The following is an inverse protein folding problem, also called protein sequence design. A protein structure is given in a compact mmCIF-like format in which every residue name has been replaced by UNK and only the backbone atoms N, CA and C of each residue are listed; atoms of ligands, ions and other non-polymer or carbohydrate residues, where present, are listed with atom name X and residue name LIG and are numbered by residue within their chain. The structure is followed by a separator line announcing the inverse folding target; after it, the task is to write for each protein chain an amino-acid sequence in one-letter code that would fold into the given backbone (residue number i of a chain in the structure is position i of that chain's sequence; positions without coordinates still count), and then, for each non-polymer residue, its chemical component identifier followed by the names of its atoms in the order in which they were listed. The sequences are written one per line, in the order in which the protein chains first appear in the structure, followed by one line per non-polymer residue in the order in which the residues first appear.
data_IF_719324541668
#
_entry.id   IF_719324541668
#
_cell.length_a   1.000
_cell.length_b   1.000
_cell.length_c   1.000
_cell.angle_alpha   90.00
_cell.angle_beta   90.00
_cell.angle_gamma   90.00
#
_symmetry.space_group_name_H-M   'P 1'
#
loop_
_entity.id
_entity.type
_entity.pdbx_description
1 polymer ?
#
# COMPACT_ATOMS: atom_id res chain seq x y z
N UNK A 1 -46.81 16.20 -2.73
CA UNK A 1 -45.72 16.17 -1.32
C UNK A 1 -44.54 15.58 -2.37
N UNK A 2 -43.32 16.37 -2.13
CA UNK A 2 -41.69 16.67 -2.70
C UNK A 2 -41.21 15.62 -1.27
N UNK A 3 -40.94 14.49 -1.82
CA UNK A 3 -40.20 13.66 -0.79
C UNK A 3 -38.61 13.23 -1.70
N UNK A 4 -37.89 13.89 -2.62
CA UNK A 4 -36.80 14.23 -2.95
C UNK A 4 -35.97 14.84 -2.21
N UNK A 5 -35.63 15.05 -1.15
CA UNK A 5 -34.34 15.88 -0.80
C UNK A 5 -33.31 15.89 -1.49
N UNK A 6 -32.88 17.25 -2.02
CA UNK A 6 -31.55 17.53 -2.85
C UNK A 6 -30.78 16.86 -1.62
N UNK A 7 -30.28 15.48 -2.10
CA UNK A 7 -28.60 14.93 -1.26
C UNK A 7 -27.82 16.34 -1.88
N UNK A 8 -27.71 17.37 -1.01
CA UNK A 8 -26.70 18.51 -1.24
C UNK A 8 -25.08 17.88 -2.04
N UNK A 9 -25.11 18.41 -2.81
CA UNK A 9 -23.59 18.02 -3.34
C UNK A 9 -22.36 17.76 -2.08
N UNK A 10 -21.85 16.60 -2.31
CA UNK A 10 -20.65 16.52 -0.93
C UNK A 10 -19.64 17.99 -0.39
N UNK A 11 -20.19 18.41 0.62
CA UNK A 11 -19.49 19.26 1.16
C UNK A 11 -18.13 19.83 1.28
N UNK A 12 -17.54 18.63 0.65
CA UNK A 12 -16.09 18.59 0.85
C UNK A 12 -15.52 18.13 -0.31
N UNK A 13 -14.89 18.33 -1.31
CA UNK A 13 -14.11 17.62 -2.35
C UNK A 13 -12.48 16.65 -1.24
N UNK A 14 -12.83 15.49 -2.08
CA UNK A 14 -12.07 14.25 -1.49
C UNK A 14 -10.76 15.17 -1.64
N UNK A 15 -9.90 14.65 -0.41
CA UNK A 15 -8.38 15.37 -0.77
C UNK A 15 -8.11 14.81 -1.95
N UNK A 16 -6.73 15.51 -2.34
CA UNK A 16 -6.33 15.03 -3.41
C UNK A 16 -5.11 14.05 -3.53
N UNK A 17 -5.19 12.79 -3.78
CA UNK A 17 -3.82 11.76 -3.60
C UNK A 17 -2.34 12.55 -3.86
N UNK A 18 -2.02 13.11 -2.44
CA UNK A 18 -0.28 13.35 -2.15
C UNK A 18 0.31 12.67 -1.53
N UNK A 19 1.22 11.83 -2.30
CA UNK A 19 2.02 10.73 -2.15
C UNK A 19 3.34 11.01 -0.79
N UNK A 20 3.68 12.52 -0.46
CA UNK A 20 4.09 13.30 0.17
C UNK A 20 3.65 12.98 1.61
N UNK A 21 2.15 12.97 1.78
CA UNK A 21 1.45 13.10 3.09
C UNK A 21 1.52 11.30 3.40
N UNK A 22 2.13 10.97 4.78
CA UNK A 22 1.82 9.83 5.41
C UNK A 22 0.44 9.47 5.01
N UNK A 23 -0.30 10.28 5.70
CA UNK A 23 -1.77 9.62 5.98
C UNK A 23 -2.54 8.94 4.87
N UNK A 24 -2.00 9.46 3.76
CA UNK A 24 -2.80 9.06 2.85
C UNK A 24 -2.30 8.20 1.80
N UNK A 25 -0.65 7.80 2.22
CA UNK A 25 0.10 6.50 1.81
C UNK A 25 -0.21 5.62 2.85
N UNK A 26 -0.90 5.42 3.65
CA UNK A 26 -0.92 4.79 4.89
C UNK A 26 -2.18 4.01 4.26
N UNK A 27 -3.51 4.92 3.82
CA UNK A 27 -4.64 4.45 3.26
C UNK A 27 -4.39 3.52 1.85
N UNK A 28 -3.42 3.98 1.19
CA UNK A 28 -3.41 3.48 -0.30
C UNK A 28 -2.49 2.24 0.10
N UNK A 29 -1.89 2.03 0.87
CA UNK A 29 -1.00 0.72 1.36
C UNK A 29 -2.16 0.22 1.94
N UNK A 30 -2.82 0.38 2.58
CA UNK A 30 -3.82 -0.75 3.62
C UNK A 30 -4.89 -1.59 2.46
N UNK A 31 -5.17 -0.37 1.32
CA UNK A 31 -6.13 -0.58 0.61
C UNK A 31 -5.45 -1.82 -0.81
N UNK A 32 -4.23 -1.73 -0.60
CA UNK A 32 -3.54 -2.52 -1.54
C UNK A 32 -3.25 -3.49 -0.98
N UNK A 33 -2.46 -3.67 0.48
CA UNK A 33 -2.39 -4.98 1.16
C UNK A 33 -3.43 -5.71 1.43
N UNK A 34 -4.64 -5.30 1.71
CA UNK A 34 -5.91 -6.10 1.95
C UNK A 34 -6.87 -6.33 1.16
N UNK A 35 -6.63 -5.64 -0.60
CA UNK A 35 -7.08 -6.29 -1.36
C UNK A 35 -5.64 -7.63 -2.47
N UNK A 36 -4.79 -7.32 -2.00
CA UNK A 36 -3.81 -7.78 -2.25
C UNK A 36 -3.59 -9.80 -1.27
N UNK A 37 -3.72 -9.96 -0.12
CA UNK A 37 -3.92 -10.73 0.88
C UNK A 37 -5.45 -11.19 0.39
N UNK A 38 -6.67 -10.59 0.51
CA UNK A 38 -7.55 -11.15 0.06
C UNK A 38 -7.67 -12.18 -1.37
N UNK A 39 -7.22 -11.85 -2.55
CA UNK A 39 -6.94 -12.18 -4.06
C UNK A 39 -5.91 -13.88 -3.22
N UNK A 40 -4.70 -13.46 -2.47
CA UNK A 40 -3.86 -15.00 -2.30
C UNK A 40 -4.83 -15.62 -1.30
N UNK A 41 -5.75 -15.04 -0.57
CA UNK A 41 -6.50 -15.72 0.28
C UNK A 41 -7.04 -16.88 -0.37
N UNK A 42 -8.33 -16.03 -1.47
CA UNK A 42 -8.97 -17.02 -2.35
C UNK A 42 -8.30 -17.69 -2.98
N UNK A 43 -7.16 -17.63 -3.52
CA UNK A 43 -6.11 -18.44 -4.60
C UNK A 43 -5.99 -19.82 -3.99
N UNK A 44 -5.63 -19.56 -2.18
CA UNK A 44 -5.40 -21.05 -1.70
C UNK A 44 -6.54 -21.59 -0.64
N UNK A 45 -7.52 -20.90 -0.91
CA UNK A 45 -8.83 -21.99 0.05
C UNK A 45 -9.87 -21.61 -0.54
N UNK A 46 -10.35 -20.70 -1.76
CA UNK A 46 -11.26 -20.83 -2.47
C UNK A 46 -10.92 -20.46 -4.15
N UNK A 47 -10.24 -21.69 -4.76
CA UNK A 47 -10.10 -20.78 -6.10
C UNK A 47 -11.25 -21.11 -6.95
N UNK A 48 -12.04 -21.71 -6.83
CA UNK A 48 -13.73 -21.94 -7.78
C UNK A 48 -14.81 -20.94 -6.93
N UNK A 49 -14.10 -19.86 -5.74
CA UNK A 49 -14.82 -18.85 -5.53
C UNK A 49 -15.80 -18.45 -7.14
N UNK A 50 -17.45 -17.97 -7.45
CA UNK A 50 -17.50 -17.38 -8.29
C UNK A 50 -17.01 -16.24 -8.79
N UNK A 51 -16.41 -15.52 -7.77
CA UNK A 51 -15.68 -13.78 -7.96
C UNK A 51 -14.29 -14.01 -7.99
N UNK A 52 -13.92 -15.31 -8.17
CA UNK A 52 -12.42 -15.07 -7.84
C UNK A 52 -11.74 -14.51 -8.48
N UNK A 53 -11.88 -14.56 -10.01
CA UNK A 53 -11.33 -13.89 -11.27
C UNK A 53 -11.21 -12.10 -11.35
N UNK A 54 -12.82 -11.81 -11.26
CA UNK A 54 -12.60 -10.69 -10.74
C UNK A 54 -11.64 -9.83 -9.28
N UNK A 55 -11.82 -10.91 -8.05
CA UNK A 55 -10.84 -10.38 -6.81
C UNK A 55 -9.69 -10.49 -7.44
N UNK A 56 -9.12 -11.58 -8.17
CA UNK A 56 -7.56 -11.46 -8.71
C UNK A 56 -7.44 -10.32 -9.49
N UNK A 57 -8.42 -9.45 -10.85
CA UNK A 57 -8.31 -8.64 -11.64
C UNK A 57 -8.49 -7.10 -10.76
N UNK A 58 -8.96 -7.04 -9.55
CA UNK A 58 -9.10 -6.30 -8.87
C UNK A 58 -7.86 -5.88 -8.47
N UNK A 59 -7.07 -7.27 -7.84
CA UNK A 59 -5.77 -6.88 -6.65
C UNK A 59 -4.67 -6.66 -7.62
N UNK A 60 -4.51 -6.99 -9.10
CA UNK A 60 -3.66 -6.67 -9.98
C UNK A 60 -3.78 -5.15 -10.49
N UNK A 61 -5.26 -4.34 -10.48
CA UNK A 61 -5.34 -3.23 -10.96
C UNK A 61 -5.01 -2.05 -9.65
N UNK A 62 -5.46 -2.33 -8.70
CA UNK A 62 -5.21 -1.42 -7.51
C UNK A 62 -3.71 -1.69 -7.36
N UNK A 63 -2.79 -2.64 -7.56
CA UNK A 63 -1.78 -2.75 -7.63
C UNK A 63 -0.34 -1.82 -8.32
N UNK A 64 -1.26 -2.28 -10.06
CA UNK A 64 -1.01 -1.25 -11.25
C UNK A 64 -1.28 0.49 -10.73
N UNK A 65 -2.30 0.35 -10.14
CA UNK A 65 -2.78 2.18 -10.13
C UNK A 65 -1.58 2.82 -9.08
N UNK A 66 -1.27 1.76 -7.79
CA UNK A 66 -0.81 2.82 -6.89
C UNK A 66 0.94 2.37 -7.23
N UNK A 67 1.13 1.47 -7.82
CA UNK A 67 2.54 1.43 -8.28
C UNK A 67 2.93 2.75 -9.62
N UNK A 68 1.89 2.78 -10.30
CA UNK A 68 1.66 3.68 -12.03
C UNK A 68 1.46 5.53 -11.35
N UNK A 69 0.73 5.40 -9.52
CA UNK A 69 0.80 6.68 -9.22
C UNK A 69 2.44 6.83 -8.44
N UNK A 70 2.84 6.59 -7.69
CA UNK A 70 4.24 6.21 -7.44
C UNK A 70 5.21 6.40 -8.39
N UNK A 71 4.96 5.87 -9.32
CA UNK A 71 6.42 5.98 -10.55
C UNK A 71 5.86 7.41 -11.14
N UNK A 72 4.95 7.99 -10.86
CA UNK A 72 4.35 9.42 -11.43
C UNK A 72 4.25 9.43 -12.80
N UNK A 73 3.57 8.08 -13.21
CA UNK A 73 2.52 7.76 -14.94
C UNK A 73 1.26 8.31 -14.78
N UNK A 74 0.71 8.07 -13.54
CA UNK A 74 -0.59 8.30 -13.31
C UNK A 74 -1.01 9.97 -13.61
N UNK A 75 -1.87 9.81 -14.78
CA UNK A 75 -2.56 11.14 -14.94
C UNK A 75 -4.06 11.21 -14.84
N UNK A 76 -4.38 11.23 -13.60
CA UNK A 76 -5.47 11.19 -12.96
C UNK A 76 -5.65 12.51 -12.25
N UNK A 77 -6.99 12.97 -12.22
CA UNK A 77 -7.48 14.30 -11.57
C UNK A 77 -7.58 14.32 -10.06
N UNK A 78 -7.51 13.18 -10.08
CA UNK A 78 -7.37 12.81 -7.84
C UNK A 78 -5.90 12.88 -7.31
N UNK A 79 -4.59 13.00 -8.47
CA UNK A 79 -3.64 13.13 -8.06
C UNK A 79 -3.09 14.61 -7.68
N UNK A 80 -2.50 14.72 -6.77
CA UNK A 80 -1.58 16.13 -6.49
C UNK A 80 -0.70 16.77 -7.14
N UNK A 81 -0.57 17.22 -8.58
CA UNK A 81 -0.16 17.92 -9.61
C UNK A 81 1.21 18.76 -8.68
N UNK A 82 0.64 19.13 -8.11
CA UNK A 82 1.61 20.32 -7.41
C UNK A 82 2.39 20.20 -6.57
N UNK A 83 2.42 18.47 -5.85
CA UNK A 83 3.55 18.05 -5.05
C UNK A 83 4.63 17.02 -6.27
N UNK A 84 5.80 16.93 -6.58
CA UNK A 84 6.66 16.66 -7.13
C UNK A 84 7.32 15.60 -6.41
N UNK A 85 6.53 14.83 -5.90
CA UNK A 85 7.43 13.63 -5.15
C UNK A 85 7.30 11.97 -5.33
N UNK A 86 5.97 12.22 -6.33
CA UNK A 86 6.19 10.68 -7.23
C UNK A 86 7.26 10.49 -8.27
N UNK A 87 7.39 9.69 -8.90
CA UNK A 87 8.58 9.17 -10.04
C UNK A 87 10.23 9.64 -9.26
N UNK A 88 10.81 10.36 -10.08
CA UNK A 88 12.16 10.17 -10.17
C UNK A 88 12.60 10.64 -8.40
N UNK A 89 11.81 11.94 -7.65
CA UNK A 89 12.55 12.36 -6.71
C UNK A 89 12.13 11.14 -5.21
N UNK A 90 10.90 10.15 -5.61
CA UNK A 90 10.69 9.23 -4.52
C UNK A 90 11.68 7.58 -5.02
N UNK A 91 11.78 7.51 -6.54
CA UNK A 91 12.97 6.98 -6.70
C UNK A 91 14.76 6.97 -6.03
N UNK A 92 15.17 8.30 -6.19
CA UNK A 92 16.02 8.64 -6.22
C UNK A 92 16.20 8.46 -4.49
N UNK A 93 15.26 8.53 -3.34
CA UNK A 93 14.91 8.30 -1.99
C UNK A 93 15.21 6.74 -1.56
N UNK A 94 14.23 6.25 -2.25
CA UNK A 94 14.02 4.62 -2.17
C UNK A 94 16.01 3.90 -2.38
N UNK A 95 16.05 4.53 -3.86
CA UNK A 95 17.61 3.86 -4.47
C UNK A 95 18.84 4.08 -3.27
N UNK A 96 18.92 4.94 -2.52
CA UNK A 96 19.56 5.36 -0.96
C UNK A 96 19.25 3.83 -0.11
N UNK A 97 18.08 3.19 0.07
CA UNK A 97 18.32 2.34 0.99
C UNK A 97 18.41 0.75 0.42
N UNK A 98 17.33 1.00 -0.85
CA UNK A 98 16.99 -0.24 -1.57
C UNK A 98 18.64 -0.34 -2.37
N UNK A 99 19.19 -1.26 -1.86
CA UNK A 99 21.11 -2.04 -2.59
C UNK A 99 20.47 -3.08 -3.08
N UNK A 100 21.40 -3.05 -4.38
CA UNK A 100 21.48 -4.09 -5.52
C UNK A 100 19.52 -4.68 -6.14
N UNK A 101 19.06 -4.04 -6.16
CA UNK A 101 17.70 -3.87 -6.66
C UNK A 101 17.85 -4.26 -8.26
N UNK A 102 17.42 -5.07 -8.77
CA UNK A 102 17.16 -5.35 -10.35
C UNK A 102 15.77 -5.00 -10.81
N UNK A 103 15.62 -3.81 -11.68
CA UNK A 103 14.67 -3.33 -12.02
C UNK A 103 14.35 -2.06 -11.69
N UNK A 104 13.20 -1.73 -11.52
CA UNK A 104 12.38 -0.81 -10.63
C UNK A 104 12.06 -0.51 -9.62
N UNK A 105 12.95 0.22 -8.61
CA UNK A 105 13.11 0.49 -7.11
C UNK A 105 12.05 0.91 -6.40
N UNK A 106 11.10 1.60 -6.85
CA UNK A 106 9.65 1.49 -6.44
C UNK A 106 9.09 0.06 -6.38
N UNK A 107 8.87 -0.24 -7.84
CA UNK A 107 8.20 -1.68 -7.61
C UNK A 107 8.92 -3.04 -6.82
N UNK A 108 10.43 -2.72 -6.56
CA UNK A 108 11.17 -3.54 -5.97
C UNK A 108 10.39 -3.37 -3.99
N UNK A 109 10.70 -1.89 -4.11
CA UNK A 109 9.83 -1.77 -2.65
C UNK A 109 8.58 -2.20 -2.02
N UNK A 110 7.96 -1.67 -2.96
CA UNK A 110 6.44 -2.47 -2.96
C UNK A 110 5.76 -3.43 -2.93
N UNK A 111 6.65 -4.12 -3.66
CA UNK A 111 6.93 -5.85 -3.34
C UNK A 111 7.54 -6.49 -1.78
N UNK A 112 8.39 -5.78 -1.58
CA UNK A 112 9.00 -5.96 -0.01
C UNK A 112 7.70 -5.50 0.88
N UNK A 113 6.90 -4.06 0.64
CA UNK A 113 5.93 -3.84 1.47
C UNK A 113 5.25 -4.91 2.01
N UNK A 114 4.48 -5.88 0.74
CA UNK A 114 3.30 -6.87 0.36
C UNK A 114 3.82 -8.11 0.85
N UNK A 115 4.85 -8.54 0.88
CA UNK A 115 5.81 -9.62 1.22
C UNK A 115 5.57 -9.61 3.35
N UNK A 116 6.05 -8.49 3.40
CA UNK A 116 6.48 -8.91 5.01
C UNK A 116 4.32 -8.34 5.45
N UNK A 117 3.66 -7.84 5.07
CA UNK A 117 2.80 -7.24 5.16
C UNK A 117 1.43 -9.21 4.99
N UNK A 118 1.87 -9.84 4.22
CA UNK A 118 1.46 -10.81 3.80
C UNK A 118 1.68 -12.48 4.44
N UNK A 119 3.27 -11.76 5.28
CA UNK A 119 3.88 -12.87 6.32
C UNK A 119 3.48 -12.88 7.41
N UNK A 120 2.54 -11.25 7.81
CA UNK A 120 1.79 -10.97 9.20
C UNK A 120 0.32 -11.55 8.94
N UNK A 121 -0.21 -11.41 7.78
CA UNK A 121 -1.45 -11.78 7.59
C UNK A 121 -1.57 -13.13 7.85
N UNK A 122 -0.47 -14.46 7.19
CA UNK A 122 -0.23 -15.67 7.35
C UNK A 122 -0.01 -16.61 8.49
N UNK A 123 0.89 -15.25 9.35
CA UNK A 123 1.22 -15.97 11.14
C UNK A 123 0.11 -16.45 11.70
N UNK A 124 -0.89 -16.33 11.66
CA UNK A 124 -1.79 -16.99 12.51
C UNK A 124 -2.68 -18.39 11.45
N UNK A 125 -2.63 -18.57 10.65
CA UNK A 125 -2.76 -19.56 10.19
C UNK A 125 -1.65 -21.31 10.21
N UNK A 126 -0.22 -20.12 10.42
CA UNK A 126 0.92 -20.96 10.58
C UNK A 126 1.23 -21.20 12.28
N UNK A 127 -0.02 -20.84 12.85
CA UNK A 127 0.32 -21.03 14.65
C UNK A 127 1.05 -20.17 15.14
N UNK A 128 1.58 -19.11 14.33
CA UNK A 128 2.26 -17.96 15.05
C UNK A 128 1.47 -16.65 15.75
N UNK A 129 2.07 -16.30 16.42
CA UNK A 129 0.72 -14.42 17.19
C UNK A 129 0.84 -14.37 16.05
N UNK A 130 -1.06 -13.59 15.83
CA UNK A 130 -1.40 -12.36 15.32
C UNK A 130 -0.43 -11.41 15.63
N UNK A 131 -0.12 -10.34 14.68
CA UNK A 131 0.56 -9.01 15.42
C UNK A 131 -0.69 -8.36 15.77
N UNK A 132 -0.25 -7.33 16.95
CA UNK A 132 -0.90 -6.76 17.67
C UNK A 132 -1.54 -5.34 16.87
N UNK A 133 -2.87 -4.73 16.93
CA UNK A 133 -3.30 -3.46 16.57
C UNK A 133 -1.99 -2.11 17.00
N UNK A 134 -1.04 -2.38 18.12
CA UNK A 134 -0.17 -1.45 18.12
C UNK A 134 1.28 -1.62 17.02
N UNK A 135 1.70 -3.03 17.34
CA UNK A 135 2.31 -3.12 16.05
C UNK A 135 2.14 -3.02 14.49
N UNK A 136 0.59 -3.75 14.16
CA UNK A 136 0.09 -3.34 13.20
C UNK A 136 0.52 -1.68 12.42
N UNK A 137 -0.40 -0.83 13.59
CA UNK A 137 0.37 0.51 13.61
C UNK A 137 1.61 0.99 12.85
N UNK A 138 2.06 0.57 13.66
CA UNK A 138 3.79 0.96 14.11
C UNK A 138 4.65 0.62 12.28
N UNK A 139 4.02 -1.06 11.62
CA UNK A 139 3.86 -1.15 10.77
C UNK A 139 3.88 -0.41 9.44
N UNK A 140 2.69 -0.55 9.53
CA UNK A 140 1.87 0.37 8.37
C UNK A 140 2.19 1.98 8.22
N UNK A 141 2.51 2.67 9.57
CA UNK A 141 3.08 4.23 9.82
C UNK A 141 4.83 4.31 9.26
N UNK A 142 5.18 3.16 9.55
CA UNK A 142 6.77 3.43 9.06
C UNK A 142 6.68 2.90 7.28
N UNK A 143 6.25 2.28 6.86
CA UNK A 143 5.77 1.87 5.41
C UNK A 143 5.41 3.07 4.50
N UNK A 144 4.40 3.99 5.55
CA UNK A 144 3.85 5.34 5.01
C UNK A 144 5.10 6.57 4.85
N UNK A 145 5.27 6.29 5.88
CA UNK A 145 6.43 7.50 6.23
C UNK A 145 7.76 7.29 5.11
N UNK A 146 8.40 5.49 5.01
CA UNK A 146 9.31 5.58 3.96
C UNK A 146 9.17 5.81 2.43
N UNK A 147 7.90 5.82 2.31
CA UNK A 147 7.29 6.19 0.94
C UNK A 147 7.10 7.80 0.83
N UNK A 148 6.81 8.45 2.05
CA UNK A 148 6.31 9.98 2.11
C UNK A 148 7.77 10.33 2.19
N UNK A 149 8.69 10.20 2.53
CA UNK A 149 9.94 10.55 2.86
C UNK A 149 10.54 11.40 3.93
N UNK A 150 9.56 11.08 4.62
CA UNK A 150 9.68 11.36 6.12
C UNK A 150 10.68 10.85 6.72
N UNK A 151 11.17 9.49 6.36
CA UNK A 151 12.27 9.33 7.20
C UNK A 151 13.17 8.24 6.17
N UNK A 152 13.78 9.42 6.32
CA UNK A 152 14.74 9.45 4.75
C UNK A 152 16.09 8.61 5.44
N UNK A 153 16.33 8.28 6.53
CA UNK A 153 17.65 7.47 6.56
C UNK A 153 17.21 6.35 7.54
N UNK A 154 16.09 5.80 7.67
CA UNK A 154 14.98 4.42 8.55
C UNK A 154 14.33 3.64 6.84
N UNK A 155 15.57 2.51 7.44
CA UNK A 155 14.68 1.40 6.35
C UNK A 155 13.07 1.15 7.05
N UNK A 156 12.45 1.02 5.93
CA UNK A 156 10.92 1.04 6.86
C UNK A 156 11.32 -1.12 7.56
N UNK A 157 10.37 -1.14 8.91
CA UNK A 157 10.36 -1.75 9.39
C UNK A 157 10.56 -3.82 8.88
N UNK A 158 11.69 -4.18 9.05
CA UNK A 158 11.79 -5.86 8.45
C UNK A 158 11.52 -7.16 9.77
N UNK A 159 10.70 -7.64 9.41
CA UNK A 159 10.48 -8.83 10.04
C UNK A 159 11.82 -9.68 10.02
N UNK A 160 12.39 -8.76 11.32
CA UNK A 160 13.70 -9.37 12.42
C UNK A 160 13.49 -10.67 12.90
N UNK A 161 13.36 -11.73 12.61
CA UNK A 161 13.61 -13.03 12.89
C UNK A 161 13.84 -13.19 13.89
N UNK A 162 15.21 -12.52 14.84
CA UNK A 162 16.06 -12.41 15.55
C UNK A 162 15.87 -11.55 16.86
N UNK A 163 14.78 -12.03 17.88
CA UNK A 163 14.29 -11.59 19.07
C UNK A 163 13.89 -12.51 19.77
N UNK A 164 14.65 -14.11 19.69
CA UNK A 164 14.49 -15.21 20.51
C UNK A 164 15.80 -15.63 21.13
N UNK A 165 16.48 -14.98 21.97
CA UNK A 165 17.87 -15.55 22.82
C UNK A 165 16.87 -16.00 24.27
#
# INVERSE_FOLDING_TARGET
MALFGQLTKPAKELPLIDVSNPDIVMELLEELAITVSTSEWIKANEPYHPEAADIHDQAQDVYSDLLGIFQGKVRDKRVNRKVHWAGDPLREHLSRHEVEVEGDVIEFALQRFLRAFLEHARAPQEGRESISRKEYYAFMSGWAHYFAGLAPDETPPVDNLEDEE
#
